data_IF_885380644812
#
_entry.id   IF_885380644812
#
_cell.length_a   1.000
_cell.length_b   1.000
_cell.length_c   1.000
_cell.angle_alpha   90.00
_cell.angle_beta   90.00
_cell.angle_gamma   90.00
#
_symmetry.space_group_name_H-M   'P 1'
#
loop_
_entity.id
_entity.type
_entity.pdbx_description
1 polymer ?
#
# COMPACT_ATOMS: atom_id res chain seq x y z
N UNK A 1 10.91 15.98 -29.46
CA UNK A 1 11.52 16.15 -27.98
C UNK A 1 11.11 16.79 -27.12
N UNK A 2 10.18 17.72 -26.63
CA UNK A 2 9.37 18.43 -26.06
C UNK A 2 8.46 17.43 -25.09
N UNK A 3 7.86 17.04 -25.77
CA UNK A 3 6.44 15.37 -25.56
C UNK A 3 7.07 14.53 -24.92
N UNK A 4 8.23 13.79 -24.83
CA UNK A 4 9.11 12.77 -24.76
C UNK A 4 9.58 13.04 -23.55
N UNK A 5 9.86 14.68 -23.08
CA UNK A 5 10.26 14.62 -21.61
C UNK A 5 9.32 14.69 -20.80
N UNK A 6 8.06 15.41 -21.04
CA UNK A 6 6.68 15.78 -20.79
C UNK A 6 6.18 14.27 -19.62
N UNK A 7 6.84 13.29 -20.60
CA UNK A 7 6.06 12.18 -20.40
C UNK A 7 7.01 11.63 -19.25
N UNK A 8 8.18 11.42 -19.45
CA UNK A 8 9.45 10.79 -18.38
C UNK A 8 9.21 11.63 -17.14
N UNK A 9 8.86 13.27 -17.56
CA UNK A 9 8.86 13.89 -16.28
C UNK A 9 7.21 13.36 -15.46
N UNK A 10 5.99 13.45 -16.17
CA UNK A 10 5.14 12.92 -15.34
C UNK A 10 4.92 11.42 -15.29
N UNK A 11 5.50 10.25 -15.78
CA UNK A 11 6.28 9.21 -15.27
C UNK A 11 6.92 8.81 -14.21
N UNK A 12 8.44 10.06 -13.96
CA UNK A 12 8.71 10.09 -12.80
C UNK A 12 8.14 10.88 -11.26
N UNK A 13 6.94 11.52 -11.78
CA UNK A 13 6.63 11.69 -10.76
C UNK A 13 5.44 10.76 -10.02
N UNK A 14 4.69 10.05 -11.09
CA UNK A 14 3.79 9.14 -10.37
C UNK A 14 4.75 8.31 -9.80
N UNK A 15 5.77 7.53 -10.32
CA UNK A 15 6.68 6.46 -9.36
C UNK A 15 6.96 7.59 -8.03
N UNK A 16 7.04 8.44 -7.85
CA UNK A 16 7.30 8.84 -6.82
C UNK A 16 6.87 9.04 -5.51
N UNK A 17 5.67 9.72 -6.13
CA UNK A 17 4.54 10.00 -5.11
C UNK A 17 4.02 8.44 -4.86
N UNK A 18 3.47 7.57 -5.90
CA UNK A 18 3.09 5.92 -5.51
C UNK A 18 4.20 5.58 -4.44
N UNK A 19 5.03 5.83 -4.80
CA UNK A 19 6.53 4.69 -4.09
C UNK A 19 6.36 5.97 -2.66
N UNK A 20 6.35 7.02 -2.51
CA UNK A 20 5.70 7.71 -0.84
C UNK A 20 4.51 7.09 0.23
N UNK A 21 3.59 7.36 -0.69
CA UNK A 21 2.12 7.25 -0.24
C UNK A 21 1.53 5.87 -0.05
N UNK A 22 2.02 4.85 -1.15
CA UNK A 22 0.99 3.55 -1.39
C UNK A 22 2.48 2.61 -1.12
N UNK A 23 3.63 2.99 -1.28
CA UNK A 23 4.76 2.27 -1.32
C UNK A 23 4.98 1.40 -2.93
N UNK A 24 5.88 0.72 -2.96
CA UNK A 24 6.76 0.14 -4.38
C UNK A 24 5.63 -0.17 -4.91
N UNK A 25 4.87 -1.11 -4.50
CA UNK A 25 3.88 -1.93 -5.45
C UNK A 25 2.12 -0.90 -5.45
N UNK A 26 2.40 0.06 -5.57
CA UNK A 26 0.91 0.80 -5.49
C UNK A 26 1.09 0.90 -6.99
N UNK A 27 -0.32 1.36 -7.31
CA UNK A 27 -0.84 1.45 -8.66
C UNK A 27 0.22 2.25 -9.01
N UNK A 28 -0.33 3.65 -8.69
CA UNK A 28 0.46 5.00 -8.78
C UNK A 28 2.00 4.39 -9.46
N UNK A 29 2.72 3.84 -8.54
CA UNK A 29 3.98 3.75 -8.43
C UNK A 29 4.31 2.65 -9.52
N UNK A 30 3.47 1.73 -9.91
CA UNK A 30 3.58 0.95 -11.45
C UNK A 30 3.35 1.14 -12.27
N UNK A 31 2.04 2.35 -12.38
CA UNK A 31 1.76 2.88 -13.21
C UNK A 31 3.16 3.94 -14.01
N UNK A 32 3.93 4.56 -12.81
CA UNK A 32 4.70 5.38 -13.48
C UNK A 32 5.60 4.44 -13.96
N UNK A 33 6.35 3.41 -13.23
CA UNK A 33 7.19 2.64 -13.45
C UNK A 33 7.12 1.92 -15.38
N UNK A 34 5.94 1.90 -15.60
CA UNK A 34 5.98 1.16 -16.57
C UNK A 34 5.59 2.51 -17.74
N UNK A 35 5.26 3.42 -17.14
CA UNK A 35 5.82 4.70 -18.12
C UNK A 35 7.30 4.64 -18.16
N UNK A 36 7.87 4.89 -17.38
CA UNK A 36 9.81 5.27 -17.76
C UNK A 36 10.36 3.99 -18.22
N UNK A 37 9.97 2.51 -17.93
CA UNK A 37 10.66 2.16 -18.52
C UNK A 37 10.06 1.65 -20.18
N UNK A 38 8.64 1.66 -20.41
CA UNK A 38 8.15 1.99 -21.70
C UNK A 38 9.17 3.11 -22.53
N UNK A 39 9.02 4.15 -22.55
CA UNK A 39 10.03 5.44 -22.50
C UNK A 39 11.51 4.95 -22.57
N UNK A 40 11.90 4.19 -22.01
CA UNK A 40 13.22 3.79 -22.55
C UNK A 40 13.41 2.39 -23.47
N UNK A 41 12.51 1.56 -23.66
CA UNK A 41 12.34 0.84 -24.86
C UNK A 41 11.80 1.23 -26.28
N UNK A 42 11.40 2.60 -26.18
CA UNK A 42 10.40 3.37 -27.77
C UNK A 42 11.90 3.83 -28.40
N UNK A 43 12.27 2.71 -29.39
CA UNK A 43 13.37 3.29 -30.56
C UNK A 43 12.45 4.06 -31.67
N UNK A 44 13.07 4.68 -32.59
CA UNK A 44 12.67 4.95 -33.58
C UNK A 44 13.35 4.60 -34.68
N UNK A 45 12.19 3.94 -35.68
CA UNK A 45 10.77 4.69 -36.04
C UNK A 45 9.75 3.24 -35.24
N UNK A 46 8.92 3.57 -34.35
CA UNK A 46 8.02 3.06 -33.57
C UNK A 46 8.21 1.76 -34.20
N UNK A 47 8.10 0.44 -33.33
CA UNK A 47 7.76 -1.07 -33.63
C UNK A 47 7.03 -1.50 -32.49
N UNK A 48 5.70 -2.03 -32.14
CA UNK A 48 4.75 -2.24 -31.57
C UNK A 48 5.94 -3.37 -31.12
N UNK A 49 6.39 -4.23 -31.70
CA UNK A 49 7.10 -5.39 -30.63
C UNK A 49 8.03 -4.67 -30.00
N UNK A 50 8.48 -3.42 -30.01
CA UNK A 50 9.27 -2.88 -29.01
C UNK A 50 9.08 -2.86 -27.33
N UNK A 51 6.99 -2.70 -27.99
CA UNK A 51 6.63 -2.93 -26.15
C UNK A 51 6.59 -4.19 -25.20
N UNK A 52 7.29 -5.58 -26.04
CA UNK A 52 6.97 -6.43 -25.70
C UNK A 52 8.32 -6.27 -24.30
N UNK A 53 9.26 -6.28 -24.39
CA UNK A 53 10.36 -6.63 -23.50
C UNK A 53 9.56 -5.20 -21.99
N UNK A 54 9.22 -4.29 -22.59
CA UNK A 54 8.74 -2.91 -21.29
C UNK A 54 7.50 -4.07 -20.03
N UNK A 55 6.83 -4.26 -21.46
CA UNK A 55 5.60 -5.04 -20.55
C UNK A 55 5.57 -6.38 -19.83
N UNK A 56 7.07 -6.97 -20.41
CA UNK A 56 7.05 -8.53 -19.42
C UNK A 56 7.49 -7.49 -18.43
N UNK A 57 8.67 -6.93 -18.60
CA UNK A 57 9.29 -6.42 -16.90
C UNK A 57 8.05 -5.85 -15.87
N UNK A 58 7.46 -5.20 -16.68
CA UNK A 58 6.33 -4.60 -15.89
C UNK A 58 5.13 -5.86 -15.00
N UNK A 59 4.77 -7.31 -16.07
CA UNK A 59 4.43 -7.94 -15.79
C UNK A 59 4.95 -8.59 -14.63
N UNK A 60 6.31 -8.78 -14.65
CA UNK A 60 7.12 -9.53 -13.55
C UNK A 60 7.04 -8.82 -12.27
N UNK A 61 7.06 -7.23 -12.09
CA UNK A 61 7.09 -6.72 -10.82
C UNK A 61 5.53 -6.53 -10.36
N UNK A 62 4.96 -6.80 -11.26
CA UNK A 62 3.22 -6.82 -10.84
C UNK A 62 3.30 -8.29 -9.77
N UNK A 63 3.43 -9.30 -10.87
CA UNK A 63 3.43 -10.84 -9.94
C UNK A 63 4.58 -11.09 -8.62
N UNK A 64 5.55 -10.06 -8.87
CA UNK A 64 6.55 -10.16 -7.63
C UNK A 64 5.53 -9.19 -6.32
N UNK A 65 5.03 -7.90 -6.74
CA UNK A 65 4.39 -7.37 -5.45
C UNK A 65 3.28 -8.42 -5.17
N UNK A 66 2.18 -8.73 -5.79
CA UNK A 66 1.09 -10.02 -5.46
C UNK A 66 1.82 -11.14 -4.63
N UNK A 67 2.89 -11.98 -5.22
CA UNK A 67 3.58 -12.73 -4.42
C UNK A 67 4.07 -12.06 -2.58
N UNK A 68 4.11 -10.64 -2.71
CA UNK A 68 4.56 -10.01 -1.33
C UNK A 68 3.28 -9.90 -0.41
N UNK A 69 2.36 -9.07 -1.38
CA UNK A 69 1.11 -8.98 -0.87
C UNK A 69 0.35 -10.61 0.18
N UNK A 70 0.58 -11.26 -0.83
CA UNK A 70 -0.20 -12.60 -0.23
C UNK A 70 0.94 -13.29 0.83
N UNK A 71 2.03 -12.74 0.47
CA UNK A 71 3.24 -13.65 1.80
C UNK A 71 3.24 -12.80 2.96
N UNK A 72 3.03 -11.61 3.00
CA UNK A 72 2.53 -10.78 3.92
C UNK A 72 1.40 -10.67 4.64
N UNK A 73 0.61 -11.17 4.09
CA UNK A 73 -0.33 -11.23 4.52
C UNK A 73 -0.86 -11.65 5.90
N UNK A 74 -1.53 -11.38 7.02
CA UNK A 74 -2.19 -12.02 8.14
C UNK A 74 -3.42 -12.20 8.15
N UNK A 75 -3.93 -13.52 8.24
CA UNK A 75 -5.07 -14.21 7.78
C UNK A 75 -6.12 -14.23 9.49
N UNK A 76 -4.82 -14.48 10.84
CA UNK A 76 -5.03 -14.89 11.97
C UNK A 76 -5.81 -14.07 12.78
N UNK A 77 -5.28 -12.40 12.51
CA UNK A 77 -6.34 -11.10 13.55
C UNK A 77 -4.87 -10.21 12.68
N UNK A 78 -6.12 -9.25 12.45
CA UNK A 78 -5.50 -7.78 12.43
C UNK A 78 -5.05 -6.85 13.47
N UNK A 79 -3.50 -6.80 13.85
CA UNK A 79 -2.63 -6.02 14.31
C UNK A 79 -2.74 -4.63 14.01
N UNK A 80 -2.68 -3.51 15.22
CA UNK A 80 -3.16 -2.00 14.59
C UNK A 80 -1.58 -1.76 16.00
N UNK A 81 -0.83 -1.20 15.54
CA UNK A 81 0.21 -0.49 16.59
C UNK A 81 -0.17 1.18 16.37
N UNK A 82 -0.17 1.59 17.55
CA UNK A 82 -0.40 3.00 18.01
C UNK A 82 0.65 3.40 17.98
N UNK A 83 0.88 5.12 17.92
CA UNK A 83 2.09 6.00 18.37
C UNK A 83 1.56 6.61 19.18
N UNK A 84 1.94 6.63 20.72
CA UNK A 84 1.59 8.03 21.65
C UNK A 84 0.32 7.51 21.56
N UNK A 85 -0.50 7.02 22.03
CA UNK A 85 -1.69 6.72 22.31
C UNK A 85 -2.02 7.67 23.52
N UNK A 86 -3.25 8.09 23.50
CA UNK A 86 -3.56 8.81 24.68
C UNK A 86 -5.33 8.33 25.01
N UNK A 87 -5.11 7.72 26.30
CA UNK A 87 -6.45 7.32 26.91
C UNK A 87 -7.68 8.46 26.86
N UNK A 88 -8.65 8.29 27.08
CA UNK A 88 -9.61 6.61 26.93
C UNK A 88 -9.71 6.62 25.33
N UNK A 89 -9.44 5.57 24.63
CA UNK A 89 -9.91 5.30 23.16
C UNK A 89 -11.31 4.02 23.65
N UNK A 90 -12.59 4.27 22.72
CA UNK A 90 -13.49 3.58 22.84
C UNK A 90 -13.30 2.61 21.77
N UNK A 91 -13.19 1.13 22.30
CA UNK A 91 -13.04 0.08 21.65
C UNK A 91 -14.13 -1.01 21.94
N UNK A 92 -15.31 -0.11 21.99
CA UNK A 92 -16.41 -0.91 22.23
C UNK A 92 -17.36 -1.40 20.84
N UNK A 93 -17.17 -2.38 20.55
CA UNK A 93 -17.24 -2.76 18.72
C UNK A 93 -16.41 -3.59 18.18
N UNK A 94 -15.55 -3.75 18.77
CA UNK A 94 -14.15 -4.36 18.57
C UNK A 94 -14.02 -5.40 18.95
N UNK A 95 -14.09 -6.72 18.36
CA UNK A 95 -13.74 -8.10 19.30
C UNK A 95 -11.95 -8.06 19.27
N UNK A 96 -11.99 -7.46 20.64
CA UNK A 96 -10.27 -7.37 20.73
C UNK A 96 -9.67 -9.15 21.46
N UNK A 97 -8.60 -9.51 21.14
CA UNK A 97 -7.77 -10.23 21.34
C UNK A 97 -6.78 -9.85 22.42
N UNK A 98 -6.10 -9.19 22.43
CA UNK A 98 -5.08 -8.18 22.88
C UNK A 98 -4.70 -6.83 22.88
N UNK A 99 -4.50 -6.32 24.47
CA UNK A 99 -3.75 -5.34 23.89
C UNK A 99 -2.41 -5.28 25.03
N UNK A 100 -1.46 -4.65 24.22
CA UNK A 100 0.04 -4.45 24.87
C UNK A 100 0.10 -3.45 24.77
N UNK A 101 0.50 -2.49 25.74
CA UNK A 101 0.88 -1.52 26.20
C UNK A 101 2.70 -1.11 26.21
N UNK A 102 3.61 -0.81 25.26
CA UNK A 102 4.68 -0.50 25.66
C UNK A 102 4.95 0.78 25.66
N UNK A 103 5.48 1.62 26.51
CA UNK A 103 5.51 2.66 26.53
C UNK A 103 5.22 4.19 25.38
N UNK A 104 5.69 3.82 25.01
CA UNK A 104 5.28 4.60 23.35
C UNK A 104 4.12 4.19 22.17
N UNK A 105 4.13 2.95 22.19
CA UNK A 105 3.19 2.09 21.41
C UNK A 105 2.55 0.91 22.08
N UNK A 106 1.42 1.35 21.71
CA UNK A 106 0.03 0.34 21.99
C UNK A 106 -0.08 -0.58 20.63
N UNK A 107 -0.01 -1.98 21.00
CA UNK A 107 -0.32 -3.08 20.01
C UNK A 107 -1.53 -3.71 20.59
N UNK A 108 -2.79 -3.69 19.51
CA UNK A 108 -3.78 -4.06 19.72
C UNK A 108 -4.15 -4.92 18.46
N UNK A 109 -4.44 -6.28 18.48
CA UNK A 109 -4.93 -7.46 18.18
C UNK A 109 -6.46 -7.54 18.13
N UNK A 110 -6.72 -7.47 17.15
CA UNK A 110 -8.44 -7.64 16.63
C UNK A 110 -8.71 -8.80 16.01
N UNK A 111 -10.01 -9.62 16.15
CA UNK A 111 -10.20 -10.77 15.80
C UNK A 111 -10.42 -10.58 13.79
N UNK A 112 -10.37 -11.81 13.27
CA UNK A 112 -10.31 -11.72 11.90
C UNK A 112 -11.66 -11.25 11.30
N UNK A 113 -12.83 -11.24 12.06
CA UNK A 113 -14.17 -11.22 11.59
C UNK A 113 -14.59 -10.15 11.15
N UNK A 114 -13.97 -9.03 10.45
CA UNK A 114 -14.88 -8.02 10.32
C UNK A 114 -13.94 -7.65 8.92
N UNK A 115 -14.47 -7.10 7.80
CA UNK A 115 -13.62 -6.35 6.56
C UNK A 115 -12.53 -5.78 7.00
N UNK A 116 -11.51 -5.52 6.49
CA UNK A 116 -10.50 -4.62 6.22
C UNK A 116 -10.60 -3.06 6.32
N UNK A 117 -11.34 -3.33 5.19
CA UNK A 117 -12.02 -1.86 5.03
C UNK A 117 -12.70 -1.10 6.21
N UNK A 118 -14.04 -2.10 6.35
CA UNK A 118 -14.70 -1.32 7.46
C UNK A 118 -13.74 -1.10 8.59
N UNK A 119 -12.66 -1.72 9.36
CA UNK A 119 -11.96 -1.88 10.36
C UNK A 119 -10.90 -0.32 9.84
N UNK A 120 -10.60 -0.32 9.15
CA UNK A 120 -9.56 1.27 8.51
C UNK A 120 -10.52 2.48 8.49
N UNK A 121 -11.91 2.50 8.24
CA UNK A 121 -12.44 3.71 8.25
C UNK A 121 -13.37 3.97 9.35
N UNK A 122 -13.57 2.92 10.04
CA UNK A 122 -13.65 3.22 11.37
C UNK A 122 -12.52 3.77 12.43
N UNK A 123 -11.56 3.08 12.51
CA UNK A 123 -10.41 3.27 13.05
C UNK A 123 -9.60 4.88 12.71
N UNK A 124 -9.74 5.12 11.54
CA UNK A 124 -9.47 6.62 11.36
C UNK A 124 -10.24 7.54 12.49
N UNK A 125 -11.77 7.27 12.85
CA UNK A 125 -12.64 8.35 12.78
C UNK A 125 -12.23 7.56 15.30
N UNK A 126 -11.87 6.43 15.41
CA UNK A 126 -11.62 6.32 16.73
C UNK A 126 -10.28 6.87 17.14
N UNK A 127 -9.35 7.09 16.23
CA UNK A 127 -8.08 7.72 16.68
C UNK A 127 -7.99 8.94 16.05
N UNK A 128 -9.07 9.69 16.22
CA UNK A 128 -8.58 11.11 15.60
C UNK A 128 -9.23 11.80 16.46
N UNK A 129 -7.32 12.49 16.89
CA UNK A 129 -6.47 13.33 17.88
C UNK A 129 -6.44 12.53 19.13
N UNK A 130 -6.16 11.50 19.09
CA UNK A 130 -5.85 10.54 19.62
C UNK A 130 -4.67 9.47 20.33
N UNK A 131 -4.03 9.39 18.85
CA UNK A 131 -2.92 8.94 18.39
C UNK A 131 -2.13 10.09 17.44
N UNK A 132 -0.73 10.03 17.24
CA UNK A 132 0.18 10.73 16.42
C UNK A 132 -0.53 10.02 15.25
N UNK A 133 0.02 8.61 15.14
CA UNK A 133 -0.30 7.53 14.30
C UNK A 133 -0.51 6.11 13.98
N UNK A 134 -0.56 5.66 13.00
CA UNK A 134 -1.01 3.95 13.43
C UNK A 134 -0.95 3.06 12.18
N UNK A 135 -0.56 1.80 12.44
CA UNK A 135 -0.24 0.99 11.56
C UNK A 135 -0.90 -0.22 11.75
N UNK A 136 -1.33 -0.97 10.64
CA UNK A 136 -2.13 -1.84 10.47
C UNK A 136 -1.27 -3.81 9.74
N UNK A 137 -1.57 -4.53 10.36
CA UNK A 137 -1.65 -5.74 9.13
C UNK A 137 -2.54 -5.64 8.27
N UNK A 138 -2.52 -6.29 7.39
CA UNK A 138 -3.14 -6.21 6.38
C UNK A 138 -3.34 -8.07 5.97
N UNK A 139 -4.83 -8.44 5.32
CA UNK A 139 -5.08 -9.23 5.50
C UNK A 139 -5.53 -9.24 3.70
N UNK A 140 -4.90 -10.22 2.89
CA UNK A 140 -5.10 -9.78 1.56
C UNK A 140 -6.68 -10.59 1.06
N UNK A 141 -7.07 -11.28 1.94
CA UNK A 141 -8.59 -12.15 1.57
C UNK A 141 -9.70 -11.15 2.43
N UNK A 142 -9.12 -10.45 3.19
CA UNK A 142 -10.77 -9.72 3.74
C UNK A 142 -10.92 -8.53 3.20
N UNK A 143 -10.30 -8.07 2.42
CA UNK A 143 -10.23 -6.33 1.87
C UNK A 143 -11.86 -6.38 0.66
N UNK A 144 -12.01 -7.67 0.65
CA UNK A 144 -13.19 -7.45 -0.53
C UNK A 144 -15.00 -7.46 -0.54
#
# INVERSE_FOLDING_TARGET
MIHYRLIIAFAAALTLIGMVDGGLFSNPAIIGFAGLIGMYYIEKPFSKRNLIKPAMIVLVIILAGLCLEIGGSNTDYHQITLINQTEPVDLAGYDVISIENNNNTTIINLSPNKSDKEILKSLFNVFKGKADGFFTTWNFYSYF
#
